data_IF_275269195063
#
_entry.id   IF_275269195063
#
_cell.length_a   1.000
_cell.length_b   1.000
_cell.length_c   1.000
_cell.angle_alpha   90.00
_cell.angle_beta   90.00
_cell.angle_gamma   90.00
#
_symmetry.space_group_name_H-M   'P 1'
#
loop_
_entity.id
_entity.type
_entity.pdbx_description
1 polymer ?
#
# COMPACT_ATOMS: atom_id res chain seq x y z
N UNK A 1 10.61 -17.20 -21.69
CA UNK A 1 10.40 -17.28 -19.74
C UNK A 1 8.89 -17.12 -19.70
N UNK A 2 8.25 -15.99 -20.03
CA UNK A 2 6.98 -15.55 -19.44
C UNK A 2 6.83 -15.07 -18.61
N UNK A 3 7.84 -14.17 -18.03
CA UNK A 3 8.37 -13.46 -16.91
C UNK A 3 7.81 -11.62 -17.36
N UNK A 4 6.74 -11.04 -16.13
CA UNK A 4 6.47 -9.79 -15.74
C UNK A 4 7.55 -9.51 -15.55
N UNK A 5 7.97 -7.81 -15.43
CA UNK A 5 8.64 -6.66 -15.18
C UNK A 5 8.34 -5.63 -14.76
N UNK A 6 9.15 -5.10 -13.69
CA UNK A 6 8.63 -3.57 -13.44
C UNK A 6 9.48 -2.69 -14.05
N UNK A 7 8.56 -2.02 -14.78
CA UNK A 7 9.05 -0.47 -15.51
C UNK A 7 9.39 0.26 -14.40
N UNK A 8 10.94 0.94 -13.93
CA UNK A 8 11.22 2.35 -13.06
C UNK A 8 11.28 2.91 -14.56
N UNK A 9 10.12 4.22 -14.28
CA UNK A 9 10.87 5.29 -15.44
C UNK A 9 12.00 6.12 -14.96
N UNK A 10 12.93 5.57 -15.20
CA UNK A 10 14.52 6.06 -14.87
C UNK A 10 14.92 6.48 -16.25
N UNK A 11 16.43 7.03 -16.39
CA UNK A 11 17.08 7.69 -17.47
C UNK A 11 18.47 7.50 -16.36
N UNK A 12 19.52 7.48 -17.53
CA UNK A 12 21.24 7.26 -16.82
C UNK A 12 21.14 8.48 -15.86
N UNK A 13 20.60 9.55 -16.10
CA UNK A 13 20.31 10.88 -15.50
C UNK A 13 19.51 10.90 -14.12
N UNK A 14 19.04 9.52 -13.62
CA UNK A 14 18.36 9.48 -12.32
C UNK A 14 16.77 9.66 -13.24
N UNK A 15 16.37 10.63 -11.80
CA UNK A 15 14.36 10.86 -11.69
C UNK A 15 14.33 11.91 -12.82
N UNK A 16 13.22 11.59 -13.61
CA UNK A 16 13.33 12.68 -14.96
C UNK A 16 12.62 13.60 -14.00
N UNK A 17 12.67 15.13 -14.02
CA UNK A 17 12.73 16.30 -13.73
C UNK A 17 10.94 16.91 -13.64
N UNK A 18 10.55 16.58 -15.29
CA UNK A 18 9.29 16.67 -15.78
C UNK A 18 8.08 14.88 -15.75
N UNK A 19 7.07 15.29 -15.69
CA UNK A 19 6.46 14.32 -15.91
C UNK A 19 6.66 14.00 -17.35
N UNK A 20 6.47 15.29 -18.76
CA UNK A 20 6.76 14.85 -19.73
C UNK A 20 8.00 13.64 -20.38
N UNK A 21 8.90 14.01 -19.43
CA UNK A 21 10.46 12.99 -19.66
C UNK A 21 9.73 11.81 -18.94
N UNK A 22 9.11 11.83 -18.05
CA UNK A 22 8.56 10.40 -17.45
C UNK A 22 7.85 9.48 -18.13
N UNK A 23 6.92 9.91 -19.10
CA UNK A 23 6.04 9.58 -19.67
C UNK A 23 6.46 8.78 -20.65
N UNK A 24 8.17 9.99 -21.41
CA UNK A 24 8.39 9.24 -22.43
C UNK A 24 9.72 8.15 -22.54
N UNK A 25 10.27 8.30 -21.07
CA UNK A 25 10.54 6.88 -20.49
C UNK A 25 9.48 5.65 -20.96
N UNK A 26 8.63 5.74 -19.85
CA UNK A 26 7.51 4.75 -20.01
C UNK A 26 7.32 4.48 -21.67
N UNK A 27 6.55 5.28 -22.35
CA UNK A 27 6.86 5.01 -23.14
C UNK A 27 7.52 3.97 -24.37
N UNK A 28 8.65 4.70 -24.65
CA UNK A 28 10.17 4.18 -25.09
C UNK A 28 10.48 2.60 -24.72
N UNK A 29 10.34 2.16 -23.23
CA UNK A 29 10.60 0.83 -22.42
C UNK A 29 9.45 -0.36 -22.92
N UNK A 30 7.92 0.53 -23.02
CA UNK A 30 6.64 -0.09 -23.63
C UNK A 30 6.83 -0.87 -24.99
N UNK A 31 7.27 0.38 -25.69
CA UNK A 31 7.39 0.26 -27.30
C UNK A 31 8.24 -1.14 -27.86
N UNK A 32 9.87 -0.64 -26.61
CA UNK A 32 10.61 -2.16 -26.99
C UNK A 32 10.41 -3.28 -26.54
N UNK A 33 9.89 -3.01 -25.28
CA UNK A 33 9.07 -4.41 -24.81
C UNK A 33 8.29 -5.16 -26.01
N UNK A 34 7.17 -4.33 -26.07
CA UNK A 34 6.43 -5.05 -27.47
C UNK A 34 6.86 -5.36 -28.17
N UNK A 35 7.78 -4.39 -29.03
CA UNK A 35 8.83 -4.78 -30.23
C UNK A 35 9.42 -6.52 -29.89
N UNK A 36 9.78 -6.78 -28.60
CA UNK A 36 10.54 -7.90 -28.48
C UNK A 36 9.56 -8.86 -27.75
N UNK A 37 8.16 -8.87 -28.32
CA UNK A 37 7.00 -10.01 -27.69
C UNK A 37 6.65 -9.73 -26.77
N UNK A 38 6.72 -9.03 -26.50
CA UNK A 38 5.65 -8.55 -24.86
C UNK A 38 4.28 -8.35 -24.56
N UNK A 39 3.52 -8.87 -23.65
CA UNK A 39 2.14 -7.74 -24.08
C UNK A 39 2.31 -6.58 -22.88
N UNK A 40 0.84 -5.85 -22.45
CA UNK A 40 0.83 -5.15 -21.76
C UNK A 40 0.41 -5.17 -20.39
N UNK A 41 0.35 -6.55 -20.25
CA UNK A 41 0.01 -6.71 -19.08
C UNK A 41 0.98 -8.21 -18.25
N UNK A 42 2.28 -7.90 -19.09
CA UNK A 42 3.58 -7.79 -18.74
C UNK A 42 4.89 -7.19 -18.05
N UNK A 43 3.89 -5.70 -18.00
CA UNK A 43 4.14 -4.37 -17.93
C UNK A 43 4.02 -3.81 -16.76
N UNK A 44 4.20 -3.76 -15.63
CA UNK A 44 4.10 -2.93 -14.23
C UNK A 44 4.79 -1.88 -14.89
N UNK A 45 4.23 -0.71 -14.48
CA UNK A 45 5.03 0.75 -14.11
C UNK A 45 5.18 1.10 -12.14
N UNK A 46 6.12 1.23 -12.00
CA UNK A 46 6.49 1.74 -10.62
C UNK A 46 5.92 3.49 -10.63
N UNK A 47 5.72 3.98 -9.86
CA UNK A 47 5.31 5.19 -9.79
C UNK A 47 6.03 6.13 -9.11
N UNK A 48 7.05 5.70 -8.76
CA UNK A 48 8.35 6.74 -8.24
C UNK A 48 8.10 7.53 -6.62
N UNK A 49 7.91 6.85 -5.73
CA UNK A 49 7.07 7.87 -4.80
C UNK A 49 8.30 7.86 -4.26
N UNK A 50 8.59 9.49 -3.76
CA UNK A 50 9.21 10.27 -3.22
C UNK A 50 8.78 10.78 -1.93
N UNK A 51 9.57 10.88 -1.11
CA UNK A 51 8.81 11.55 0.40
C UNK A 51 8.30 12.95 -0.06
N UNK A 52 7.36 13.42 0.56
CA UNK A 52 7.04 14.58 0.54
C UNK A 52 7.55 15.84 1.83
N UNK A 53 8.10 15.23 2.48
CA UNK A 53 9.42 16.08 3.31
C UNK A 53 10.10 16.34 2.27
N UNK A 54 10.89 15.55 1.41
CA UNK A 54 11.83 16.40 0.71
C UNK A 54 11.50 17.24 -0.17
N UNK A 55 10.33 16.54 -1.47
CA UNK A 55 9.55 17.56 -2.61
C UNK A 55 8.14 17.88 -1.70
N UNK A 56 7.83 18.48 -2.15
CA UNK A 56 6.07 18.85 -1.58
C UNK A 56 5.76 18.52 -2.76
N UNK A 57 5.91 18.71 -3.84
CA UNK A 57 5.37 17.84 -5.19
C UNK A 57 5.22 15.81 -5.38
N UNK A 58 5.83 15.45 -4.64
CA UNK A 58 5.85 14.00 -4.62
C UNK A 58 4.88 13.38 -5.34
N UNK A 59 4.08 13.49 -3.76
CA UNK A 59 2.05 13.06 -4.54
C UNK A 59 1.53 12.91 -5.28
N UNK A 60 1.38 14.40 -5.63
CA UNK A 60 1.14 14.92 -7.29
C UNK A 60 1.62 14.38 -8.19
N UNK A 61 3.23 14.27 -8.43
CA UNK A 61 3.85 13.11 -9.72
C UNK A 61 3.82 12.33 -9.47
N UNK A 62 3.46 11.55 -8.55
CA UNK A 62 3.29 10.34 -8.40
C UNK A 62 2.00 9.70 -9.04
N UNK A 63 0.81 10.84 -8.26
CA UNK A 63 -0.89 10.71 -8.68
C UNK A 63 -0.50 10.53 -10.38
N UNK A 64 0.15 11.66 -10.86
CA UNK A 64 -0.10 11.75 -12.09
C UNK A 64 0.44 10.44 -13.06
N UNK A 65 1.86 9.91 -12.71
CA UNK A 65 2.32 9.11 -13.30
C UNK A 65 1.43 7.70 -13.27
N UNK A 66 0.33 7.79 -12.17
CA UNK A 66 -0.88 6.44 -12.40
C UNK A 66 -2.02 7.06 -13.07
N UNK A 67 -2.01 8.03 -13.15
CA UNK A 67 -3.07 8.19 -13.87
C UNK A 67 -3.13 8.36 -15.66
N UNK A 68 -1.62 8.63 -15.55
CA UNK A 68 -0.75 8.27 -17.19
C UNK A 68 -0.88 6.92 -17.35
N UNK A 69 -0.75 5.70 -16.65
CA UNK A 69 -0.18 4.46 -17.15
C UNK A 69 -1.82 3.84 -17.23
N UNK A 70 -2.56 4.57 -16.41
CA UNK A 70 -4.19 4.00 -16.33
C UNK A 70 -4.60 4.11 -17.89
N UNK A 71 -4.80 5.44 -18.36
CA UNK A 71 -4.85 5.80 -19.19
C UNK A 71 -4.86 5.02 -20.47
N UNK A 72 -2.88 4.78 -20.40
CA UNK A 72 -2.56 3.77 -21.14
C UNK A 72 -2.95 2.14 -20.95
N UNK A 73 -3.71 2.31 -20.12
CA UNK A 73 -4.18 0.61 -19.64
C UNK A 73 -2.58 -0.08 -19.15
N UNK A 74 -1.70 0.38 -18.68
CA UNK A 74 -1.00 -0.20 -17.74
C UNK A 74 -1.36 -0.61 -16.31
N UNK A 75 -0.53 -1.41 -15.83
CA UNK A 75 -0.79 -1.57 -14.46
C UNK A 75 0.25 -0.90 -13.75
N UNK A 76 0.27 -0.37 -12.73
CA UNK A 76 0.99 0.37 -11.92
C UNK A 76 1.36 -0.24 -9.93
N UNK A 77 2.57 0.08 -9.41
CA UNK A 77 3.00 -0.31 -8.94
C UNK A 77 3.98 0.48 -7.77
N UNK A 78 3.54 1.16 -6.51
CA UNK A 78 3.99 1.85 -6.10
C UNK A 78 4.98 1.50 -4.60
N UNK A 79 5.79 1.75 -3.93
CA UNK A 79 6.42 1.91 -2.72
C UNK A 79 5.94 2.82 -1.30
N UNK A 80 4.42 2.19 -1.13
CA UNK A 80 3.78 3.13 -0.62
C UNK A 80 4.06 4.05 0.84
N UNK A 81 5.09 3.84 1.23
CA UNK A 81 5.90 4.06 2.72
C UNK A 81 6.97 5.51 2.48
N UNK A 82 7.39 5.22 1.42
CA UNK A 82 8.27 6.35 1.00
C UNK A 82 7.67 7.61 0.72
N UNK A 83 6.27 8.07 0.66
CA UNK A 83 5.29 9.00 0.56
C UNK A 83 5.61 10.12 1.94
N UNK A 84 5.97 9.39 2.97
CA UNK A 84 5.37 9.63 4.56
C UNK A 84 7.12 9.96 5.35
N UNK A 85 7.98 9.83 4.22
CA UNK A 85 9.41 9.33 4.83
C UNK A 85 9.93 10.65 5.86
N UNK A 86 10.76 10.50 6.94
CA UNK A 86 10.97 11.89 7.73
C UNK A 86 9.70 12.33 8.25
N UNK A 87 8.88 12.40 7.89
CA UNK A 87 7.26 12.52 8.82
C UNK A 87 7.05 12.06 10.11
N UNK A 88 6.26 12.72 11.37
CA UNK A 88 5.42 12.29 12.08
C UNK A 88 4.61 11.17 11.34
N UNK A 89 3.08 10.87 12.28
CA UNK A 89 2.32 10.03 11.94
C UNK A 89 2.16 9.64 10.34
N UNK A 90 3.02 8.99 10.39
CA UNK A 90 3.46 8.74 8.85
C UNK A 90 2.29 7.48 8.45
N UNK A 91 1.34 6.93 9.40
CA UNK A 91 0.16 6.20 9.23
C UNK A 91 -0.86 7.01 8.79
N UNK A 92 -1.16 7.96 8.93
CA UNK A 92 -2.23 8.91 8.70
C UNK A 92 -1.93 9.82 7.10
N UNK A 93 -0.75 9.49 6.81
CA UNK A 93 -0.19 10.08 5.59
C UNK A 93 -0.16 8.86 4.23
N UNK A 94 -0.15 7.68 4.88
CA UNK A 94 0.34 6.57 3.96
C UNK A 94 -1.04 6.26 3.66
N UNK A 95 -2.03 6.09 4.62
CA UNK A 95 -3.33 5.99 4.60
C UNK A 95 -4.15 6.75 3.30
N UNK A 96 -3.85 8.16 3.83
CA UNK A 96 -4.28 9.43 2.60
C UNK A 96 -4.00 8.96 1.09
N UNK A 97 -2.49 9.02 1.17
CA UNK A 97 -2.11 8.67 -0.14
C UNK A 97 -2.50 7.84 -1.15
N UNK A 98 -2.70 6.17 -0.28
CA UNK A 98 -3.40 5.25 -0.81
C UNK A 98 -4.73 4.98 -1.40
N UNK A 99 -5.06 6.15 -0.45
CA UNK A 99 -6.59 5.80 -0.78
C UNK A 99 -6.88 7.65 -2.39
N UNK A 100 -5.93 8.35 -2.27
CA UNK A 100 -5.75 9.27 -3.55
C UNK A 100 -5.11 8.12 -4.62
N UNK A 101 -4.22 7.37 -4.54
CA UNK A 101 -3.72 6.33 -5.66
C UNK A 101 -4.62 5.52 -6.19
N UNK A 102 -5.34 5.07 -5.10
CA UNK A 102 -6.31 3.73 -5.91
C UNK A 102 -7.56 4.37 -6.48
N UNK A 103 -7.90 6.19 -6.46
CA UNK A 103 -8.89 6.64 -7.08
C UNK A 103 -8.07 7.46 -8.66
N UNK A 104 -6.77 7.02 -8.48
CA UNK A 104 -6.36 7.17 -9.89
C UNK A 104 -5.92 6.53 -10.45
N UNK A 105 -6.12 4.90 -10.30
CA UNK A 105 -6.04 3.68 -11.04
C UNK A 105 -4.89 2.68 -10.69
N UNK A 106 -4.37 2.85 -9.32
CA UNK A 106 -3.28 1.86 -9.10
C UNK A 106 -3.52 1.13 -8.64
N UNK A 107 -3.31 -0.15 -8.93
CA UNK A 107 -2.78 -1.69 -9.18
C UNK A 107 -2.48 -2.10 -7.98
N UNK A 108 -1.25 -1.92 -7.13
CA UNK A 108 -0.74 -2.42 -6.82
C UNK A 108 0.22 -1.51 -5.36
N UNK A 109 0.12 -1.85 -4.43
CA UNK A 109 1.26 -1.59 -3.44
C UNK A 109 2.01 -2.06 -2.41
N UNK A 110 3.05 -1.87 -2.35
CA UNK A 110 4.29 -2.24 -1.19
C UNK A 110 4.22 -1.65 -0.34
N UNK A 111 3.16 -2.20 0.78
CA UNK A 111 2.86 -2.00 1.93
C UNK A 111 3.21 -2.83 3.15
N UNK A 112 2.66 -2.69 4.70
CA UNK A 112 2.48 -3.06 5.57
C UNK A 112 1.08 -3.38 5.84
N UNK A 113 0.97 -4.86 5.46
CA UNK A 113 -0.41 -5.63 5.36
C UNK A 113 -0.97 -5.38 6.99
N UNK A 114 -0.23 -5.33 7.71
CA UNK A 114 -0.26 -5.24 9.60
C UNK A 114 -0.99 -4.18 9.86
N UNK A 115 -0.52 -2.59 9.23
CA UNK A 115 -1.07 -1.50 9.38
C UNK A 115 -2.78 -1.71 9.15
N UNK A 116 -4.02 -1.94 10.07
CA UNK A 116 -5.25 -1.96 9.54
C UNK A 116 -5.86 -1.01 8.96
N UNK A 117 -5.66 0.15 9.48
CA UNK A 117 -6.32 1.31 8.99
C UNK A 117 -5.52 2.00 7.64
N UNK A 118 -4.30 1.25 6.96
CA UNK A 118 -4.32 1.26 6.12
C UNK A 118 -5.40 -0.29 5.20
N UNK A 119 -5.18 -0.52 5.46
CA UNK A 119 -6.19 -1.91 4.62
C UNK A 119 -7.53 -1.49 4.76
N UNK A 120 -8.13 -1.26 5.70
CA UNK A 120 -9.37 -0.71 5.55
C UNK A 120 -9.98 0.65 4.72
N UNK A 121 -8.95 1.70 4.55
CA UNK A 121 -9.27 2.85 3.58
C UNK A 121 -8.71 2.00 2.48
N UNK A 122 -8.13 0.65 1.64
CA UNK A 122 -8.16 0.44 0.65
C UNK A 122 -9.72 -0.12 0.42
N UNK A 123 -9.91 -1.39 1.15
CA UNK A 123 -10.97 -1.68 1.15
C UNK A 123 -12.14 -0.52 0.94
N UNK A 124 -12.43 0.67 1.42
CA UNK A 124 -12.92 1.67 1.52
C UNK A 124 -12.76 2.22 0.03
N UNK A 125 -11.61 2.57 -0.18
CA UNK A 125 -11.66 3.23 -1.56
C UNK A 125 -12.35 2.50 -2.96
N UNK A 126 -11.79 1.02 -3.11
CA UNK A 126 -12.38 0.54 -3.92
C UNK A 126 -13.91 0.08 -3.92
N UNK A 127 -14.47 0.68 -3.02
CA UNK A 127 -15.96 0.38 -2.14
C UNK A 127 -16.85 1.80 -3.23
N UNK A 128 -15.74 2.68 -3.29
CA UNK A 128 -16.11 4.27 -3.36
C UNK A 128 -16.31 3.97 -4.84
N UNK A 129 -14.93 3.84 -5.35
CA UNK A 129 -14.67 3.54 -6.75
C UNK A 129 -15.54 2.28 -7.40
N UNK A 130 -17.06 2.11 -6.86
CA UNK A 130 -17.49 0.71 -7.52
C UNK A 130 -16.86 -0.31 -8.03
N UNK A 131 -15.99 -0.81 -7.44
CA UNK A 131 -14.83 -1.93 -8.10
C UNK A 131 -15.70 -3.10 -8.22
N UNK A 132 -15.70 -4.42 -9.27
CA UNK A 132 -16.51 -4.98 -8.82
C UNK A 132 -15.96 -6.12 -7.78
N UNK A 133 -17.42 -6.19 -6.90
CA UNK A 133 -17.66 -7.09 -5.86
C UNK A 133 -16.86 -6.27 -4.50
N UNK A 134 -16.39 -5.10 -4.62
CA UNK A 134 -15.97 -4.32 -3.73
C UNK A 134 -16.94 -4.31 -2.47
N UNK A 135 -18.33 -4.47 -2.44
CA UNK A 135 -19.30 -3.71 -1.44
C UNK A 135 -19.48 -5.01 -0.61
N UNK A 136 -18.93 -6.40 -0.99
CA UNK A 136 -18.84 -7.80 -0.46
C UNK A 136 -17.77 -7.95 0.39
N UNK A 137 -16.79 -7.15 -0.25
CA UNK A 137 -15.05 -7.49 0.26
C UNK A 137 -15.01 -6.42 1.37
N UNK A 138 -15.50 -5.43 1.32
CA UNK A 138 -15.60 -4.50 2.50
C UNK A 138 -16.52 -4.95 3.67
N UNK A 139 -17.77 -5.07 3.28
CA UNK A 139 -18.55 -5.94 4.61
C UNK A 139 -18.08 -7.23 4.80
N UNK A 140 -17.54 -8.44 4.67
CA UNK A 140 -16.40 -9.30 5.06
C UNK A 140 -15.67 -8.66 5.75
N UNK A 141 -14.76 -7.61 5.55
CA UNK A 141 -13.83 -7.33 6.24
C UNK A 141 -14.56 -6.65 7.30
N UNK A 142 -15.17 -5.22 7.63
CA UNK A 142 -15.52 -5.48 9.09
C UNK A 142 -16.19 -5.94 10.00
N UNK A 143 -16.81 -7.00 9.22
CA UNK A 143 -17.51 -8.32 9.87
C UNK A 143 -16.35 -8.47 10.78
N UNK A 144 -15.39 -8.83 9.71
CA UNK A 144 -14.12 -9.65 10.47
C UNK A 144 -13.69 -9.49 11.88
N UNK A 145 -13.46 -7.79 11.46
CA UNK A 145 -12.67 -7.15 12.46
C UNK A 145 -13.54 -6.95 13.97
N UNK A 146 -15.15 -6.47 13.86
CA UNK A 146 -15.72 -6.59 14.43
C UNK A 146 -15.92 -8.07 15.57
N UNK A 147 -16.00 -9.15 14.58
CA UNK A 147 -15.59 -9.92 15.54
C UNK A 147 -14.47 -10.42 16.27
N UNK A 148 -13.13 -9.89 15.92
CA UNK A 148 -11.87 -9.96 16.47
C UNK A 148 -12.51 -8.66 17.95
N UNK A 149 -12.67 -7.86 17.42
CA UNK A 149 -12.67 -6.91 18.87
C UNK A 149 -14.03 -6.99 19.75
N UNK A 150 -14.92 -7.77 19.46
CA UNK A 150 -15.91 -8.28 20.78
C UNK A 150 -15.35 -9.34 21.26
N UNK A 151 -14.27 -10.50 20.29
CA UNK A 151 -13.66 -11.64 21.53
C UNK A 151 -12.53 -11.26 21.92
N UNK A 152 -11.83 -9.88 21.84
CA UNK A 152 -10.77 -9.17 22.51
C UNK A 152 -11.04 -8.76 23.88
N UNK A 153 -12.81 -8.10 23.81
CA UNK A 153 -13.15 -7.44 24.73
C UNK A 153 -14.02 -8.44 26.14
N UNK A 154 -14.61 -9.41 25.07
CA UNK A 154 -14.69 -11.02 26.34
C UNK A 154 -13.45 -11.35 26.71
N UNK A 155 -12.84 -11.56 26.11
CA UNK A 155 -11.79 -11.84 27.11
C UNK A 155 -10.51 -11.09 27.72
N UNK A 156 -10.58 -9.67 27.68
CA UNK A 156 -10.84 -8.95 28.48
C UNK A 156 -11.54 -8.79 29.82
N UNK A 157 -12.75 -8.64 29.87
CA UNK A 157 -13.75 -9.05 31.00
C UNK A 157 -13.55 -10.63 31.86
N UNK A 158 -12.48 -11.36 31.29
CA UNK A 158 -11.72 -12.12 32.16
C UNK A 158 -10.59 -11.85 33.41
N UNK A 159 -10.04 -10.67 32.95
CA UNK A 159 -8.39 -10.17 33.48
C UNK A 159 -8.78 -9.97 35.34
N UNK A 160 -10.18 -10.20 35.94
CA UNK A 160 -9.74 -10.45 37.10
C UNK A 160 -9.72 -11.79 37.62
N UNK A 161 -9.80 -12.95 37.02
CA UNK A 161 -8.65 -14.34 37.38
C UNK A 161 -7.00 -14.01 37.46
N UNK A 162 -6.08 -14.11 38.20
CA UNK A 162 -5.16 -14.03 37.84
C UNK A 162 -4.46 -15.05 37.25
N UNK A 163 -3.91 -14.66 36.20
CA UNK A 163 -3.17 -15.54 34.75
C UNK A 163 -2.04 -16.05 35.67
N UNK A 164 -1.90 -17.35 35.38
CA UNK A 164 -1.00 -17.65 35.98
C UNK A 164 0.86 -16.96 34.49
N UNK A 165 1.86 -17.27 35.12
CA UNK A 165 2.84 -16.44 34.60
C UNK A 165 2.75 -17.04 33.32
N UNK A 166 2.66 -18.40 33.00
CA UNK A 166 2.74 -19.13 31.37
C UNK A 166 1.63 -18.59 30.58
N UNK A 167 0.47 -17.79 31.40
CA UNK A 167 -0.54 -17.40 30.24
C UNK A 167 0.24 -16.01 30.23
N UNK A 168 0.43 -15.20 30.88
CA UNK A 168 0.96 -13.76 30.72
C UNK A 168 2.32 -13.61 30.27
N UNK A 169 3.38 -14.64 29.64
CA UNK A 169 4.43 -15.23 28.72
C UNK A 169 3.89 -15.33 27.31
N UNK A 170 2.73 -15.84 27.43
CA UNK A 170 1.84 -16.69 26.08
C UNK A 170 1.40 -14.72 25.52
N UNK A 171 0.65 -14.22 26.67
CA UNK A 171 0.16 -13.42 25.83
C UNK A 171 0.91 -12.10 25.55
N UNK A 172 2.09 -11.88 26.09
CA UNK A 172 3.31 -11.23 25.86
C UNK A 172 3.92 -11.23 24.41
N UNK A 173 4.23 -12.16 24.09
CA UNK A 173 4.58 -13.55 23.05
C UNK A 173 3.80 -12.70 21.59
N UNK A 174 2.71 -13.55 21.95
CA UNK A 174 1.51 -13.08 20.70
C UNK A 174 1.21 -11.34 20.43
N UNK A 175 1.51 -10.66 21.73
CA UNK A 175 1.19 -9.21 21.30
C UNK A 175 1.93 -7.96 21.19
N UNK A 176 3.28 -9.33 21.08
CA UNK A 176 5.02 -8.37 20.97
C UNK A 176 5.50 -7.54 21.92
N UNK A 177 4.29 -7.38 23.24
CA UNK A 177 4.62 -6.76 24.10
C UNK A 177 6.20 -6.97 24.57
N UNK A 178 7.41 -6.58 24.69
CA UNK A 178 8.77 -6.95 25.15
C UNK A 178 8.90 -6.42 26.59
N UNK A 179 8.18 -5.18 26.75
CA UNK A 179 8.32 -4.84 28.14
C UNK A 179 7.89 -5.72 29.60
N UNK A 180 6.98 -6.18 29.35
CA UNK A 180 6.42 -6.88 30.56
C UNK A 180 7.15 -8.33 30.73
N UNK A 181 8.23 -8.64 29.71
CA UNK A 181 8.72 -10.04 29.81
C UNK A 181 10.00 -9.74 31.05
N UNK A 182 10.56 -8.77 31.63
CA UNK A 182 11.78 -8.99 32.34
C UNK A 182 11.26 -8.18 33.45
N UNK A 183 10.41 -8.11 34.15
CA UNK A 183 9.53 -7.42 35.59
C UNK A 183 9.61 -9.14 35.82
N UNK A 184 9.37 -10.37 35.23
CA UNK A 184 9.10 -11.92 36.27
C UNK A 184 9.93 -12.65 36.00
#
# INVERSE_FOLDING_TARGET
YGAMFILLPLSDAGIPETKEEKHKIIETIREEAIRLGMTKEDIVVDGLVATVGANPKAAIECLDTISYCREQGLATICGLSNISFGLPERSCINTAFLTAAITRGLTMAISNPAQEALVDAAYGADLLMNKEGADLRYIQRMNRKSAVEEKSFLRGGEKDRESSPKEKVFDCVITGSKGSIVEE
#
